data_IF_664535735956
#
_entry.id   IF_664535735956
#
_cell.length_a   1.000
_cell.length_b   1.000
_cell.length_c   1.000
_cell.angle_alpha   90.00
_cell.angle_beta   90.00
_cell.angle_gamma   90.00
#
_symmetry.space_group_name_H-M   'P 1'
#
loop_
_entity.id
_entity.type
_entity.pdbx_description
1 polymer ?
#
# COMPACT_ATOMS: atom_id res chain seq x y z
N UNK A 1 -0.20 11.38 8.43
CA UNK A 1 -0.88 12.15 7.73
C UNK A 1 -2.21 12.22 7.87
N UNK A 2 -2.91 12.93 7.98
CA UNK A 2 -4.72 12.87 8.02
C UNK A 2 -5.54 12.11 7.00
N UNK A 3 -6.57 11.36 7.03
CA UNK A 3 -7.55 10.80 6.00
C UNK A 3 -8.22 11.26 6.13
N UNK A 4 -8.80 12.71 6.63
CA UNK A 4 -9.65 13.27 7.10
C UNK A 4 -10.41 13.49 5.46
N UNK A 5 -11.78 13.17 4.98
CA UNK A 5 -12.15 13.63 3.96
C UNK A 5 -11.58 13.22 2.94
N UNK A 6 -11.07 11.35 3.17
CA UNK A 6 -10.86 10.47 1.94
C UNK A 6 -11.58 9.01 2.08
N UNK A 7 -12.10 8.49 0.37
CA UNK A 7 -12.65 7.60 1.28
C UNK A 7 -11.75 6.36 1.24
N UNK A 8 -11.48 5.84 1.92
CA UNK A 8 -10.67 4.48 2.12
C UNK A 8 -11.49 3.35 1.12
N UNK A 9 -11.24 2.15 0.37
CA UNK A 9 -11.54 1.83 -0.23
C UNK A 9 -11.10 0.49 0.40
N UNK A 10 -9.89 -0.23 0.90
CA UNK A 10 -9.41 -1.28 1.48
C UNK A 10 -7.81 -0.94 2.01
N UNK A 11 -7.37 -2.37 2.35
CA UNK A 11 -5.73 -2.26 2.90
C UNK A 11 -5.11 -3.15 2.20
N UNK A 12 -3.73 -3.16 1.61
CA UNK A 12 -2.90 -4.09 1.24
C UNK A 12 -2.19 -4.62 2.01
N UNK A 13 -1.97 -5.79 2.83
CA UNK A 13 -0.97 -6.46 3.57
C UNK A 13 -0.16 -7.32 2.90
N UNK A 14 1.34 -6.68 3.29
CA UNK A 14 2.56 -7.29 2.77
C UNK A 14 3.69 -8.33 3.79
N UNK A 15 3.32 -9.51 3.71
CA UNK A 15 4.27 -9.77 5.28
C UNK A 15 5.48 -9.42 4.59
N UNK A 16 6.86 -9.59 4.96
CA UNK A 16 8.21 -9.19 5.14
C UNK A 16 9.01 -9.84 6.04
N UNK A 17 8.48 -11.03 6.92
CA UNK A 17 8.64 -11.38 7.93
C UNK A 17 10.16 -12.51 7.21
N UNK A 18 10.86 -12.40 7.84
CA UNK A 18 12.49 -12.95 7.05
C UNK A 18 12.81 -12.90 5.61
N UNK A 19 12.24 -11.58 5.44
CA UNK A 19 12.85 -11.30 3.38
C UNK A 19 14.06 -10.32 4.12
N UNK A 20 14.78 -10.45 3.01
CA UNK A 20 15.85 -9.47 2.90
C UNK A 20 15.17 -7.90 2.18
N UNK A 21 15.90 -6.87 2.41
CA UNK A 21 15.80 -5.52 1.62
C UNK A 21 15.22 -5.37 0.51
N UNK A 22 16.04 -6.11 -0.71
CA UNK A 22 15.19 -6.60 -1.76
C UNK A 22 14.54 -7.22 -2.32
N UNK A 23 14.27 -8.08 -1.76
CA UNK A 23 12.96 -9.02 -1.60
C UNK A 23 11.45 -8.31 -1.20
N UNK A 24 12.46 -7.32 -0.23
CA UNK A 24 10.73 -6.51 0.47
C UNK A 24 10.91 -5.26 -0.71
N UNK A 25 11.75 -5.03 -1.45
CA UNK A 25 11.88 -3.80 -2.32
C UNK A 25 10.92 -4.09 -3.57
N UNK A 26 11.07 -5.13 -3.63
CA UNK A 26 10.43 -6.15 -5.17
C UNK A 26 8.91 -6.36 -4.98
N UNK A 27 8.64 -6.75 -3.45
CA UNK A 27 7.34 -7.33 -3.42
C UNK A 27 6.39 -5.83 -3.13
N UNK A 28 7.07 -4.56 -2.97
CA UNK A 28 6.54 -3.71 -2.29
C UNK A 28 6.25 -2.92 -3.75
N UNK A 29 6.97 -2.82 -4.97
CA UNK A 29 6.87 -2.64 -6.20
C UNK A 29 6.25 -3.03 -7.03
N UNK A 30 5.99 -4.18 -6.70
CA UNK A 30 5.30 -5.21 -7.37
C UNK A 30 3.27 -5.02 -7.25
N UNK A 31 2.90 -4.96 -5.89
CA UNK A 31 1.73 -3.81 -4.69
C UNK A 31 1.75 -3.03 -5.28
N UNK A 32 2.83 -1.78 -5.29
CA UNK A 32 2.21 -0.68 -6.09
C UNK A 32 1.54 -0.56 -6.90
N UNK A 33 2.11 -1.55 -8.53
CA UNK A 33 2.13 -1.68 -9.95
C UNK A 33 1.10 -1.97 -9.99
N UNK A 34 0.44 -3.18 -9.15
CA UNK A 34 -0.84 -3.72 -8.88
C UNK A 34 -2.16 -2.87 -8.76
N UNK A 35 -1.44 -1.85 -7.77
CA UNK A 35 -3.15 -0.78 -6.92
C UNK A 35 -2.95 0.27 -8.20
N UNK A 36 -1.78 0.49 -8.69
CA UNK A 36 -2.22 1.47 -9.53
C UNK A 36 -2.94 1.13 -10.92
N UNK A 37 -2.79 -0.31 -11.45
CA UNK A 37 -3.80 -0.51 -12.60
C UNK A 37 -4.78 -0.82 -12.32
N UNK A 38 -4.80 -0.91 -11.04
CA UNK A 38 -7.00 -1.51 -10.14
C UNK A 38 -7.23 0.34 -10.62
N UNK A 39 -6.46 1.63 -10.35
CA UNK A 39 -7.17 2.76 -10.50
C UNK A 39 -7.15 3.36 -9.09
N UNK A 40 -6.82 2.55 -7.96
CA UNK A 40 -6.52 2.74 -6.77
C UNK A 40 -5.21 3.85 -6.49
N UNK A 41 -5.71 4.63 -5.19
CA UNK A 41 -4.50 5.44 -4.35
C UNK A 41 -3.87 4.81 -3.19
N UNK A 42 -2.45 5.21 -3.15
CA UNK A 42 -1.91 4.52 -1.77
C UNK A 42 -2.47 5.87 -0.71
N UNK A 43 -3.05 5.87 -0.11
CA UNK A 43 -3.35 6.89 0.90
C UNK A 43 -2.61 7.18 2.21
N UNK A 44 -2.12 6.13 2.95
CA UNK A 44 -0.82 5.94 3.48
C UNK A 44 -0.52 4.52 3.78
N UNK A 45 0.56 4.81 4.46
CA UNK A 45 1.54 3.53 4.57
C UNK A 45 1.94 3.17 5.66
N UNK A 46 1.82 2.07 6.46
CA UNK A 46 2.30 1.79 7.86
C UNK A 46 2.98 0.57 7.89
N UNK A 47 4.19 0.55 8.40
CA UNK A 47 5.00 -0.92 8.92
C UNK A 47 5.36 -1.04 10.04
N UNK A 48 5.35 -2.29 10.20
CA UNK A 48 5.44 -3.68 11.30
C UNK A 48 7.02 -4.04 10.88
N UNK A 49 6.70 -4.48 12.30
CA UNK A 49 8.09 -5.83 12.27
C UNK A 49 8.06 -6.66 11.14
N UNK A 50 6.97 -7.15 10.61
CA UNK A 50 6.76 -8.30 10.17
C UNK A 50 5.65 -7.93 8.39
N UNK A 51 5.04 -6.97 8.59
CA UNK A 51 3.82 -6.78 7.80
C UNK A 51 3.86 -5.02 7.52
N UNK A 52 3.89 -4.66 6.04
CA UNK A 52 3.73 -3.16 5.48
C UNK A 52 2.53 -3.49 5.26
N UNK A 53 1.59 -2.18 5.63
CA UNK A 53 0.40 -2.15 5.17
C UNK A 53 0.34 -0.91 4.44
N UNK A 54 -0.40 -1.18 2.99
CA UNK A 54 -1.11 0.09 2.45
C UNK A 54 -2.42 0.34 2.47
N UNK A 55 -2.62 1.28 2.94
CA UNK A 55 -3.80 2.10 3.12
C UNK A 55 -4.64 2.40 1.44
N UNK A 56 -5.63 1.86 0.94
CA UNK A 56 -6.29 2.32 -0.65
C UNK A 56 -7.23 3.36 -0.25
N UNK A 57 -6.95 4.29 -1.44
CA UNK A 57 -8.60 5.22 -1.85
C UNK A 57 -8.80 5.11 -3.65
N UNK A 58 -10.35 5.59 -2.96
CA UNK A 58 -9.98 5.63 -4.81
C UNK A 58 -9.29 7.04 -5.05
N UNK A 59 -9.01 7.00 -6.29
CA UNK A 59 -8.30 8.19 -6.85
C UNK A 59 -9.67 9.56 -6.66
N UNK A 60 -9.17 10.31 -6.18
CA UNK A 60 -10.36 11.65 -6.83
C UNK A 60 -9.90 11.58 -8.44
N UNK A 61 -11.03 11.30 -9.30
CA UNK A 61 -11.18 11.90 -10.44
C UNK A 61 -11.81 13.24 -10.31
N UNK A 62 -10.64 14.03 -10.15
CA UNK A 62 -11.60 15.46 -10.19
C UNK A 62 -11.52 16.19 -11.23
#
# INVERSE_FOLDING_TARGET
MSLIGKKVLGVKVINILEENANAIEKMVNEAIHEINRQGNEILDIQITGDNIFLILGGKNNG
#
